data_IF_520250223798
#
_entry.id   IF_520250223798
#
_cell.length_a   1.000
_cell.length_b   1.000
_cell.length_c   1.000
_cell.angle_alpha   90.00
_cell.angle_beta   90.00
_cell.angle_gamma   90.00
#
_symmetry.space_group_name_H-M   'P 1'
#
loop_
_entity.id
_entity.type
_entity.pdbx_description
1 polymer ?
#
# COMPACT_ATOMS: atom_id res chain seq x y z
N UNK A 1 25.47 9.36 -38.51
CA UNK A 1 25.73 9.02 -36.85
C UNK A 1 25.52 9.80 -35.89
N UNK A 2 24.16 9.31 -35.26
CA UNK A 2 24.20 10.11 -33.85
C UNK A 2 23.90 9.35 -32.69
N UNK A 3 25.31 9.43 -32.19
CA UNK A 3 25.03 8.39 -30.67
C UNK A 3 24.43 9.21 -29.62
N UNK A 4 23.37 8.10 -29.44
CA UNK A 4 22.95 8.59 -28.00
C UNK A 4 23.35 7.91 -27.01
N UNK A 5 23.91 8.82 -25.88
CA UNK A 5 24.71 8.52 -24.47
C UNK A 5 23.55 8.69 -23.66
N UNK A 6 22.34 7.80 -23.94
CA UNK A 6 21.41 7.74 -23.16
C UNK A 6 22.07 6.89 -21.92
N UNK A 7 21.94 6.99 -20.56
CA UNK A 7 22.83 6.42 -19.75
C UNK A 7 21.54 5.85 -19.03
N UNK A 8 21.84 4.28 -18.87
CA UNK A 8 21.21 3.70 -18.16
C UNK A 8 20.61 4.12 -16.95
N UNK A 9 19.93 4.97 -16.42
CA UNK A 9 19.27 5.10 -15.19
C UNK A 9 18.47 3.86 -14.50
N UNK A 10 19.45 3.07 -14.33
CA UNK A 10 18.23 1.97 -13.24
C UNK A 10 18.13 2.86 -12.28
N UNK A 11 16.83 3.27 -11.91
CA UNK A 11 16.20 4.14 -11.08
C UNK A 11 16.04 2.36 -9.78
N UNK A 12 16.61 2.71 -8.99
CA UNK A 12 16.51 1.21 -7.59
C UNK A 12 14.32 1.13 -7.63
N UNK A 13 14.76 0.52 -7.73
CA UNK A 13 13.29 -0.43 -7.91
C UNK A 13 12.98 -0.02 -6.27
N UNK A 14 11.64 0.37 -5.77
CA UNK A 14 11.50 0.04 -4.64
C UNK A 14 11.30 -1.03 -3.88
N UNK A 15 11.59 -1.17 -3.05
CA UNK A 15 12.00 -3.56 -2.75
C UNK A 15 11.36 -2.65 -1.13
N UNK A 16 10.21 -3.17 -0.85
CA UNK A 16 10.00 -3.62 0.99
C UNK A 16 10.42 -5.03 0.73
N UNK A 17 10.84 -5.66 1.94
CA UNK A 17 11.56 -6.69 1.82
C UNK A 17 10.47 -7.83 2.12
N UNK A 18 10.86 -8.90 1.36
CA UNK A 18 9.66 -9.40 0.94
C UNK A 18 9.60 -10.66 2.60
N UNK A 19 8.79 -11.04 2.59
CA UNK A 19 7.95 -11.44 4.04
C UNK A 19 8.28 -10.48 5.48
N UNK A 20 8.01 -9.46 5.25
CA UNK A 20 7.92 -8.52 6.05
C UNK A 20 6.44 -7.95 5.97
N UNK A 21 6.27 -7.72 7.60
CA UNK A 21 4.86 -6.40 7.85
C UNK A 21 5.13 -5.62 8.69
N UNK A 22 4.25 -4.48 7.40
CA UNK A 22 4.85 -3.05 7.82
C UNK A 22 3.45 -2.68 9.16
N UNK A 23 2.87 -1.97 9.19
CA UNK A 23 2.37 -0.78 9.95
C UNK A 23 2.29 0.43 9.02
N UNK A 24 1.21 0.71 8.70
CA UNK A 24 1.46 1.74 7.56
C UNK A 24 1.21 3.47 8.68
N UNK A 25 1.43 4.13 9.28
CA UNK A 25 1.27 5.54 9.69
C UNK A 25 1.42 7.24 8.51
N UNK A 26 0.50 7.83 9.38
CA UNK A 26 0.61 9.10 8.48
C UNK A 26 1.84 9.94 9.18
N UNK A 27 2.65 10.59 8.45
CA UNK A 27 3.84 11.35 8.99
C UNK A 27 2.93 12.16 10.13
N UNK A 28 2.52 12.79 9.62
CA UNK A 28 1.80 13.65 11.19
C UNK A 28 1.46 13.30 12.02
N UNK A 29 0.87 12.14 12.23
CA UNK A 29 0.78 11.15 13.54
C UNK A 29 1.17 9.73 13.64
N UNK A 30 2.27 9.67 13.77
CA UNK A 30 2.78 8.54 14.03
C UNK A 30 2.32 7.02 15.04
N UNK A 31 1.63 8.09 16.22
CA UNK A 31 1.27 6.74 16.88
C UNK A 31 -0.57 6.42 16.54
N UNK A 32 -0.44 6.34 15.57
CA UNK A 32 -1.77 6.09 14.53
C UNK A 32 -1.22 5.15 13.18
N UNK A 33 -1.98 4.02 13.06
CA UNK A 33 -1.69 3.22 12.34
C UNK A 33 -3.05 2.78 11.36
N UNK A 34 -3.23 2.57 9.98
CA UNK A 34 -4.15 2.35 9.07
C UNK A 34 -4.19 0.82 9.84
N UNK A 35 -5.83 0.61 10.60
CA UNK A 35 -6.47 -0.83 10.51
C UNK A 35 -7.74 -0.98 10.45
N UNK A 36 -7.88 -2.32 10.47
CA UNK A 36 -9.72 -2.61 10.01
C UNK A 36 -9.85 -2.97 11.62
N UNK A 37 -11.50 -3.47 11.78
CA UNK A 37 -11.84 -4.42 12.44
C UNK A 37 -12.52 -5.80 11.35
N UNK A 38 -12.53 -6.68 12.42
CA UNK A 38 -12.99 -7.99 12.06
C UNK A 38 -14.16 -8.15 11.43
N UNK A 39 -14.59 -8.53 10.07
CA UNK A 39 -16.31 -8.00 9.68
C UNK A 39 -16.57 -6.85 9.05
N UNK A 40 -15.99 -5.85 9.67
CA UNK A 40 -15.85 -4.75 8.62
C UNK A 40 -15.15 -4.03 7.65
N UNK A 41 -15.87 -3.47 6.48
CA UNK A 41 -15.05 -3.39 5.00
C UNK A 41 -14.11 -1.73 5.38
N UNK A 42 -14.20 -0.99 6.48
CA UNK A 42 -13.74 0.51 6.13
C UNK A 42 -12.44 0.29 7.40
N UNK A 43 -11.66 0.55 6.55
CA UNK A 43 -10.36 1.19 6.92
C UNK A 43 -9.77 2.18 8.09
N UNK A 44 -9.71 2.27 8.62
CA UNK A 44 -9.36 3.56 9.82
C UNK A 44 -8.18 3.43 10.28
N UNK A 45 -8.06 5.21 11.29
CA UNK A 45 -6.96 5.37 11.90
C UNK A 45 -7.03 4.63 13.11
N UNK A 46 -6.15 3.52 13.59
CA UNK A 46 -6.62 3.21 15.27
C UNK A 46 -5.04 3.26 15.79
N UNK A 47 -4.94 3.48 17.31
CA UNK A 47 -3.91 3.50 18.31
C UNK A 47 -3.06 2.18 17.50
N UNK A 48 -1.62 2.38 17.74
CA UNK A 48 -0.84 1.45 17.33
C UNK A 48 -0.41 0.57 18.13
N UNK A 49 -0.43 -0.69 18.11
CA UNK A 49 -0.62 -2.09 18.59
C UNK A 49 0.19 -3.21 17.66
N UNK A 50 1.74 -3.22 17.79
CA UNK A 50 2.84 -3.95 16.88
C UNK A 50 2.05 -5.41 16.43
N UNK A 51 1.77 -5.49 17.59
CA UNK A 51 1.13 -7.44 17.31
C UNK A 51 -0.04 -7.36 16.95
N UNK A 52 -1.16 -5.99 16.73
CA UNK A 52 -2.32 -6.86 16.48
C UNK A 52 -2.65 -6.88 14.96
N UNK A 53 -3.18 -7.94 14.59
CA UNK A 53 -3.45 -8.68 12.81
C UNK A 53 -3.70 -7.88 12.44
N UNK A 54 -4.25 -7.09 12.65
CA UNK A 54 -5.34 -6.07 11.66
C UNK A 54 -4.76 -4.76 11.41
N UNK A 55 -3.83 -4.35 11.78
CA UNK A 55 -2.75 -3.46 11.89
C UNK A 55 -1.47 -3.99 10.21
N UNK A 56 -1.53 -5.13 10.28
CA UNK A 56 0.03 -5.89 9.75
C UNK A 56 -0.36 -5.71 8.17
N UNK A 57 0.67 -5.33 7.53
CA UNK A 57 0.25 -5.04 6.26
C UNK A 57 1.68 -5.82 5.32
N UNK A 58 1.67 -6.93 4.64
CA UNK A 58 2.71 -6.75 3.57
C UNK A 58 2.60 -5.85 2.05
N UNK A 59 3.50 -5.52 1.73
CA UNK A 59 3.59 -4.62 0.53
C UNK A 59 4.48 -4.97 -0.56
N UNK A 60 3.56 -5.59 -1.17
CA UNK A 60 4.04 -6.64 -2.48
C UNK A 60 4.02 -5.94 -3.80
N UNK A 61 5.13 -6.08 -4.72
CA UNK A 61 4.87 -5.42 -6.54
C UNK A 61 4.51 -5.90 -6.88
N UNK A 62 3.55 -5.46 -7.89
CA UNK A 62 2.82 -6.21 -8.97
C UNK A 62 2.44 -5.69 -10.33
N UNK A 63 3.29 -5.49 -11.16
CA UNK A 63 3.47 -4.85 -12.59
C UNK A 63 3.68 -3.45 -12.50
N UNK A 64 4.14 -2.61 -11.79
CA UNK A 64 4.90 -1.82 -11.92
C UNK A 64 3.83 -0.56 -10.74
N UNK A 65 2.47 -1.17 -10.06
CA UNK A 65 1.83 -1.37 -8.89
C UNK A 65 2.32 -1.78 -7.95
N UNK A 66 2.17 -1.41 -6.31
CA UNK A 66 1.65 -2.35 -4.95
C UNK A 66 0.78 -2.47 -4.50
N UNK A 67 0.35 -3.45 -4.13
CA UNK A 67 -0.63 -4.17 -3.20
C UNK A 67 -0.41 -4.10 -1.73
N UNK A 68 -1.15 -3.34 -0.80
CA UNK A 68 -1.03 -3.74 0.41
C UNK A 68 -1.66 -4.82 1.08
N UNK A 69 -1.31 -5.81 1.68
CA UNK A 69 -2.34 -6.78 2.19
C UNK A 69 -2.21 -7.32 3.53
N UNK A 70 -3.33 -7.33 3.67
CA UNK A 70 -3.14 -7.84 5.24
C UNK A 70 -2.94 -9.91 4.98
N UNK A 71 -2.06 -10.32 5.92
CA UNK A 71 -1.84 -12.20 5.30
C UNK A 71 -2.68 -12.86 6.18
N UNK A 72 -3.18 -12.37 7.64
CA UNK A 72 -3.88 -12.94 8.54
C UNK A 72 -5.22 -13.19 7.98
N UNK A 73 -5.98 -12.20 7.36
CA UNK A 73 -7.60 -12.44 7.01
C UNK A 73 -7.59 -12.34 5.19
N UNK A 74 -6.67 -12.53 4.60
CA UNK A 74 -5.98 -12.44 2.85
C UNK A 74 -6.89 -11.58 2.35
N UNK A 75 -7.06 -10.35 3.10
CA UNK A 75 -7.60 -8.80 2.87
C UNK A 75 -7.01 -7.73 2.21
N UNK A 76 -7.37 -7.39 1.25
CA UNK A 76 -6.48 -6.09 0.20
C UNK A 76 -6.87 -4.88 0.77
N UNK A 77 -5.95 -3.81 1.13
CA UNK A 77 -6.30 -2.16 0.85
C UNK A 77 -6.88 -1.99 -0.23
N UNK A 78 -7.97 -1.64 0.13
CA UNK A 78 -8.47 -0.43 -1.23
C UNK A 78 -8.99 0.43 -1.50
N UNK A 79 -8.89 1.23 -2.08
CA UNK A 79 -9.82 2.78 -2.50
C UNK A 79 -11.18 2.70 -2.60
N UNK A 80 -12.19 2.90 -2.19
CA UNK A 80 -13.75 2.90 -2.07
C UNK A 80 -14.40 3.69 -2.84
N UNK A 81 -15.02 4.13 -3.93
CA UNK A 81 -15.81 4.94 -4.59
C UNK A 81 -16.61 6.12 -3.72
N UNK A 82 -16.19 5.41 -2.53
CA UNK A 82 -17.01 7.23 -1.52
C UNK A 82 -15.69 8.17 -0.75
N UNK A 83 -14.80 8.20 -1.79
CA UNK A 83 -13.24 8.86 -1.67
C UNK A 83 -12.58 8.34 0.38
N UNK A 84 -12.98 6.85 0.42
CA UNK A 84 -12.42 6.18 2.09
C UNK A 84 -11.96 5.20 1.42
N UNK A 85 -10.26 4.22 2.59
CA UNK A 85 -9.97 3.12 2.53
C UNK A 85 -11.03 2.21 3.14
N UNK A 86 -10.74 0.96 2.39
CA UNK A 86 -11.54 0.46 2.48
C UNK A 86 -10.53 -1.12 2.54
N UNK A 87 -10.98 -2.61 3.41
CA UNK A 87 -10.47 -3.73 3.09
C UNK A 87 -11.94 -4.23 2.29
N UNK A 88 -11.19 -5.30 1.99
CA UNK A 88 -11.88 -6.30 0.30
C UNK A 88 -11.21 -7.45 0.42
N UNK A 89 -11.64 -8.77 -0.47
CA UNK A 89 -11.20 -9.66 -0.80
C UNK A 89 -9.86 -9.68 -1.58
N UNK A 90 -9.36 -10.39 -1.65
CA UNK A 90 -7.59 -10.32 -2.41
C UNK A 90 -8.00 -10.54 -3.93
N UNK A 91 -7.91 -9.71 -4.49
CA UNK A 91 -9.14 -10.13 -5.92
C UNK A 91 -7.50 -9.71 -7.08
N UNK A 92 -6.35 -9.92 -7.11
CA UNK A 92 -4.76 -9.89 -7.61
C UNK A 92 -5.35 -8.75 -8.62
N UNK A 93 -6.47 -9.09 -9.67
CA UNK A 93 -6.82 -7.66 -10.81
C UNK A 93 -7.04 -6.54 -10.53
N UNK A 94 -8.28 -6.50 -9.42
CA UNK A 94 -8.78 -5.60 -9.28
C UNK A 94 -7.78 -4.04 -9.06
N UNK A 95 -8.24 -2.91 -10.06
CA UNK A 95 -7.54 -1.58 -9.76
C UNK A 95 -7.79 -1.34 -8.81
N UNK A 96 -8.96 -1.04 -8.04
CA UNK A 96 -9.29 -0.60 -6.35
C UNK A 96 -7.86 -0.93 -5.60
N UNK A 97 -7.08 -1.94 -5.50
CA UNK A 97 -5.89 -2.76 -4.74
C UNK A 97 -4.72 -2.56 -5.29
N UNK A 98 -4.68 -1.54 -6.48
CA UNK A 98 -3.45 -1.20 -7.14
C UNK A 98 -2.63 0.08 -7.24
N UNK A 99 -1.58 0.25 -5.70
CA UNK A 99 -1.60 1.70 -5.34
C UNK A 99 -0.15 1.97 -5.85
N UNK A 100 -0.02 3.29 -6.04
CA UNK A 100 1.55 3.95 -6.42
C UNK A 100 2.00 4.27 -5.48
N UNK A 101 3.25 3.94 -5.18
CA UNK A 101 4.18 3.77 -3.97
C UNK A 101 5.39 5.11 -4.62
N UNK A 102 5.79 5.77 -3.93
CA UNK A 102 6.82 6.51 -4.22
C UNK A 102 7.38 7.02 -3.23
N UNK A 103 8.83 6.57 -2.61
CA UNK A 103 9.53 7.59 -1.54
C UNK A 103 10.06 9.14 -1.86
N UNK A 104 9.55 9.77 -0.88
CA UNK A 104 9.48 11.04 -0.64
C UNK A 104 10.45 11.11 0.60
N UNK A 105 11.41 11.63 0.32
CA UNK A 105 12.82 11.64 1.38
C UNK A 105 12.54 10.13 2.72
N UNK A 106 12.48 10.44 3.82
CA UNK A 106 11.89 9.73 4.48
C UNK A 106 11.00 8.82 4.73
N UNK A 107 10.01 9.53 3.53
CA UNK A 107 8.27 9.21 3.44
C UNK A 107 8.35 8.30 2.49
N UNK A 108 6.81 7.76 2.45
CA UNK A 108 6.39 6.92 1.16
C UNK A 108 4.97 7.71 0.91
N UNK A 109 5.04 8.26 -0.27
CA UNK A 109 3.57 8.97 -0.76
C UNK A 109 2.91 7.61 -1.52
N UNK A 110 1.64 7.16 -0.67
CA UNK A 110 0.81 5.97 -1.36
C UNK A 110 -0.39 7.44 -2.15
N UNK A 111 -0.26 6.60 -3.68
CA UNK A 111 -1.35 6.74 -4.38
C UNK A 111 -2.52 6.45 -4.58
N UNK A 112 -3.95 6.43 -4.46
CA UNK A 112 -5.00 5.58 -4.93
C UNK A 112 -4.84 5.40 -6.37
N UNK A 113 -5.07 4.08 -7.05
CA UNK A 113 -5.22 4.21 -8.48
C UNK A 113 -6.52 4.93 -8.80
N UNK A 114 -6.49 5.34 -10.50
CA UNK A 114 -7.77 5.95 -10.66
C UNK A 114 -8.54 5.52 -10.82
N UNK A 115 -9.72 4.68 -9.37
CA UNK A 115 -10.85 4.70 -9.58
C UNK A 115 -12.05 5.07 -10.58
N UNK A 116 -11.98 4.93 -12.17
CA UNK A 116 -13.27 4.94 -12.97
C UNK A 116 -14.68 4.45 -12.74
N UNK A 117 -15.36 5.33 -12.33
CA UNK A 117 -16.73 5.28 -11.93
C UNK A 117 -17.39 4.74 -12.95
#
# INVERSE_FOLDING_TARGET
MVLWTGGLEISAQLNFAKDKLYQLAPTHQPNLVIGFEAGQEVSKLVNQQPKQKAQQWSVTGLSGSFRLMNPFDNLALHARTDNRLGVTENNGSDESQLWTVNRKGDFYQITPPIVRS
#
